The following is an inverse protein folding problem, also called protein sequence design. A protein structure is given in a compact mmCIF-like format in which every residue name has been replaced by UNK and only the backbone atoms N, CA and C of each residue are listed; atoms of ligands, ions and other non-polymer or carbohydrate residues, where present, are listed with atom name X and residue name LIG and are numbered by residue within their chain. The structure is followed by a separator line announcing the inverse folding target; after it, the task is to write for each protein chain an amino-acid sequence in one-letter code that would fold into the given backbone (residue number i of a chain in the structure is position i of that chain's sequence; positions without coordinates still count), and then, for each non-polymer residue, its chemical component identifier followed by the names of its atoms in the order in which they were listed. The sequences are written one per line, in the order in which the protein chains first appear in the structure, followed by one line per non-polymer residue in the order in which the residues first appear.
data_IF_193596334330
#
_entry.id   IF_193596334330
#
_cell.length_a   1.000
_cell.length_b   1.000
_cell.length_c   1.000
_cell.angle_alpha   90.00
_cell.angle_beta   90.00
_cell.angle_gamma   90.00
#
_symmetry.space_group_name_H-M   'P 1'
#
loop_
_entity.id
_entity.type
_entity.pdbx_description
1 polymer ?
#
# COMPACT_ATOMS: atom_id res chain seq x y z
N UNK A 1 -20.48 7.53 -10.92
CA UNK A 1 -19.90 6.70 -10.04
C UNK A 1 -18.95 7.40 -9.34
N UNK A 2 -18.33 7.10 -8.04
CA UNK A 2 -17.46 7.58 -7.52
C UNK A 2 -16.38 7.31 -7.48
N UNK A 3 -15.00 7.70 -8.16
CA UNK A 3 -13.56 7.25 -8.07
C UNK A 3 -12.76 7.51 -7.27
N UNK A 4 -12.39 6.51 -7.02
CA UNK A 4 -11.60 6.42 -5.46
C UNK A 4 -10.12 5.79 -6.06
N UNK A 5 -9.51 6.50 -5.44
CA UNK A 5 -7.65 5.94 -6.24
C UNK A 5 -6.95 6.30 -4.80
N UNK A 6 -5.57 5.38 -4.81
CA UNK A 6 -5.46 5.25 -3.68
C UNK A 6 -3.63 5.00 -4.05
N UNK A 7 -2.71 5.63 -3.24
CA UNK A 7 -1.07 5.66 -2.82
C UNK A 7 -1.00 4.38 -2.08
N UNK A 8 0.11 3.70 -2.06
CA UNK A 8 0.12 2.37 -0.97
C UNK A 8 1.68 2.27 -0.62
N UNK A 9 2.56 3.34 -0.70
CA UNK A 9 3.81 3.09 -0.74
C UNK A 9 4.31 2.18 0.74
N UNK A 10 5.26 1.29 0.57
CA UNK A 10 5.64 0.94 1.55
C UNK A 10 7.16 1.84 2.45
N UNK A 11 6.79 2.10 3.60
CA UNK A 11 8.12 3.04 3.80
C UNK A 11 9.29 2.46 4.39
N UNK A 12 10.00 2.04 2.62
CA UNK A 12 11.95 1.44 3.44
C UNK A 12 12.75 2.55 2.78
N UNK A 13 12.10 3.56 2.26
CA UNK A 13 13.05 4.53 2.03
C UNK A 13 12.74 5.81 1.68
N UNK A 14 13.94 6.16 0.97
CA UNK A 14 12.93 7.55 0.15
C UNK A 14 12.02 7.21 -0.73
N UNK A 15 11.24 8.05 -0.79
CA UNK A 15 10.05 8.12 -2.08
C UNK A 15 11.15 8.52 -3.34
N UNK A 16 10.87 7.74 -4.21
CA UNK A 16 11.93 7.25 -5.51
C UNK A 16 10.66 8.25 -6.40
N UNK A 17 11.62 8.22 -7.73
CA UNK A 17 10.88 8.91 -8.55
C UNK A 17 9.40 8.35 -9.60
N UNK A 18 10.29 6.72 -9.57
CA UNK A 18 9.07 5.78 -9.92
C UNK A 18 7.63 5.55 -9.20
N UNK A 19 7.76 6.15 -7.64
CA UNK A 19 6.94 6.17 -6.84
C UNK A 19 5.74 7.27 -6.54
N UNK A 20 6.98 8.48 -6.83
CA UNK A 20 6.14 10.19 -7.15
C UNK A 20 5.33 10.02 -8.58
N UNK A 21 5.96 9.13 -9.61
CA UNK A 21 4.93 8.84 -10.65
C UNK A 21 3.34 8.34 -10.63
N UNK A 22 3.54 7.28 -9.81
CA UNK A 22 2.51 6.60 -9.42
C UNK A 22 1.79 7.54 -8.30
N UNK A 23 2.04 7.36 -7.60
CA UNK A 23 1.36 8.58 -6.64
C UNK A 23 0.90 9.72 -7.51
N UNK A 24 1.54 10.66 -8.21
CA UNK A 24 1.18 11.76 -9.14
C UNK A 24 0.03 11.41 -10.15
N UNK A 25 -0.21 10.19 -11.19
CA UNK A 25 -0.92 8.95 -11.96
C UNK A 25 -2.54 9.44 -10.77
N UNK A 26 -2.56 8.63 -9.91
CA UNK A 26 -3.63 8.48 -9.23
C UNK A 26 -4.03 9.38 -8.72
N UNK A 27 -3.22 10.96 -8.81
CA UNK A 27 -3.69 11.61 -7.94
C UNK A 27 -4.45 12.82 -8.87
N UNK A 28 -3.49 12.75 -10.08
CA UNK A 28 -4.29 13.35 -11.17
C UNK A 28 -5.59 12.86 -11.89
N UNK A 29 -5.58 10.94 -11.59
CA UNK A 29 -6.76 10.84 -12.25
C UNK A 29 -8.23 10.91 -11.15
N UNK A 30 -7.87 11.31 -9.61
CA UNK A 30 -8.99 11.75 -8.79
C UNK A 30 -9.37 12.93 -9.02
N UNK A 31 -8.60 13.52 -9.16
CA UNK A 31 -8.62 14.89 -9.49
C UNK A 31 -9.88 15.59 -10.77
N UNK A 32 -9.07 14.72 -11.58
CA UNK A 32 -9.50 14.69 -13.01
C UNK A 32 -11.42 14.58 -13.05
N UNK A 33 -11.66 12.99 -12.17
CA UNK A 33 -12.88 12.49 -12.11
C UNK A 33 -13.87 13.45 -10.99
N UNK A 34 -13.22 14.14 -10.26
CA UNK A 34 -13.82 14.77 -8.72
C UNK A 34 -14.09 13.66 -8.15
N UNK A 35 -13.14 12.61 -7.99
CA UNK A 35 -13.35 11.58 -6.83
C UNK A 35 -12.35 11.76 -5.59
N UNK A 36 -11.91 10.79 -4.77
CA UNK A 36 -11.04 10.71 -3.83
C UNK A 36 -9.41 10.29 -4.42
N UNK A 37 -8.81 10.56 -3.16
CA UNK A 37 -7.35 10.01 -3.42
C UNK A 37 -6.87 10.16 -1.96
N UNK A 38 -6.46 8.54 -1.61
CA UNK A 38 -6.04 8.48 -0.26
C UNK A 38 -4.78 7.45 -0.05
N UNK A 39 -4.36 7.42 0.77
CA UNK A 39 -2.87 6.93 1.33
C UNK A 39 -3.59 6.53 2.42
N UNK A 40 -2.56 4.99 1.95
CA UNK A 40 -2.30 3.93 2.84
C UNK A 40 -0.61 3.94 3.07
N UNK A 41 -0.21 3.21 4.34
CA UNK A 41 1.03 3.37 4.17
C UNK A 41 1.12 1.78 4.46
N UNK A 42 1.96 1.08 3.85
CA UNK A 42 2.15 -0.36 4.25
C UNK A 42 3.43 -0.87 4.90
N UNK A 43 3.45 -0.54 6.30
CA UNK A 43 4.00 -0.77 7.21
C UNK A 43 4.07 -1.76 8.04
N UNK A 44 3.86 -3.25 7.15
CA UNK A 44 4.31 -4.27 7.54
C UNK A 44 5.81 -5.03 8.04
N UNK A 45 6.39 -4.48 6.92
CA UNK A 45 8.11 -4.60 7.46
C UNK A 45 8.58 -3.78 8.52
N UNK A 46 8.64 -4.27 9.87
CA UNK A 46 8.79 -3.77 11.05
C UNK A 46 9.87 -3.36 11.16
N UNK A 47 10.74 -4.23 10.82
CA UNK A 47 12.25 -3.53 10.49
C UNK A 47 12.69 -2.45 9.65
N UNK A 48 12.02 -2.41 8.52
CA UNK A 48 12.38 -1.06 7.58
C UNK A 48 11.49 0.06 7.71
N UNK A 49 10.35 -0.19 8.13
CA UNK A 49 9.05 0.50 8.02
C UNK A 49 9.49 1.25 9.74
N UNK A 50 10.45 2.70 9.55
CA UNK A 50 10.62 3.62 10.80
C UNK A 50 9.30 4.57 10.75
N UNK A 51 9.65 5.24 11.56
CA UNK A 51 9.05 6.68 11.70
C UNK A 51 9.83 7.94 10.56
N UNK A 52 10.98 8.03 10.79
CA UNK A 52 11.64 8.29 9.70
C UNK A 52 11.23 8.13 8.26
N UNK A 53 11.56 7.03 7.90
CA UNK A 53 11.04 6.39 6.17
C UNK A 53 9.77 7.08 5.92
N UNK A 54 8.52 7.14 7.18
CA UNK A 54 7.35 7.33 6.71
C UNK A 54 6.90 8.61 6.61
N UNK A 55 7.94 9.81 7.40
CA UNK A 55 8.20 11.43 7.24
C UNK A 55 8.49 11.52 6.12
N UNK A 56 9.33 10.93 5.83
CA UNK A 56 10.36 11.26 3.92
C UNK A 56 8.82 11.42 2.92
N UNK A 57 8.75 9.84 2.97
CA UNK A 57 7.42 9.59 2.25
C UNK A 57 6.39 10.48 2.38
N UNK A 58 5.43 11.16 2.86
CA UNK A 58 4.61 12.43 3.70
C UNK A 58 5.65 13.62 2.84
N UNK A 59 6.09 14.13 3.88
CA UNK A 59 7.26 15.27 3.03
C UNK A 59 7.61 15.38 1.48
N UNK A 60 7.78 13.84 1.06
CA UNK A 60 7.92 13.98 -0.24
C UNK A 60 6.59 14.45 -1.34
N UNK A 61 5.45 14.00 -0.79
CA UNK A 61 4.03 14.32 -1.12
C UNK A 61 3.50 15.25 -1.06
N UNK A 62 4.33 16.26 0.34
CA UNK A 62 3.68 17.59 0.40
C UNK A 62 4.70 18.42 -0.50
N UNK A 63 5.81 17.97 -0.71
CA UNK A 63 6.81 18.74 -1.60
C UNK A 63 6.03 19.03 -3.04
N UNK A 64 5.77 17.40 -3.71
CA UNK A 64 4.76 17.68 -5.17
C UNK A 64 3.71 18.17 -4.64
N UNK A 65 2.61 18.73 -3.60
CA UNK A 65 1.49 19.21 -3.62
C UNK A 65 0.27 18.14 -4.02
N UNK A 66 0.85 16.85 -3.15
CA UNK A 66 -0.56 16.01 -3.60
C UNK A 66 -0.69 15.76 -2.58
N UNK A 67 -2.03 16.42 -2.51
CA UNK A 67 -3.08 16.34 -1.21
C UNK A 67 -3.64 14.76 -1.12
N UNK A 68 -3.94 14.23 -0.23
CA UNK A 68 -4.65 12.95 0.21
C UNK A 68 -6.26 13.47 0.71
N UNK A 69 -6.87 12.53 0.09
CA UNK A 69 -8.79 13.06 1.57
C UNK A 69 -8.22 12.17 2.19
N UNK A 70 -9.22 12.35 3.24
CA UNK A 70 -9.38 11.41 4.71
C UNK A 70 -7.90 11.56 6.01
N UNK A 71 -8.29 10.04 6.40
CA UNK A 71 -6.85 9.76 6.79
C UNK A 71 -5.54 9.34 6.77
N UNK A 72 -4.55 9.19 6.96
CA UNK A 72 -3.74 8.06 6.61
C UNK A 72 -3.93 6.64 7.05
N UNK A 73 -4.52 5.65 6.19
CA UNK A 73 -4.31 4.05 6.70
C UNK A 73 -3.13 3.57 6.74
N UNK A 74 -2.79 3.10 7.91
CA UNK A 74 -1.45 2.51 8.66
C UNK A 74 -1.48 0.80 8.10
N UNK A 75 -1.20 0.06 7.54
CA UNK A 75 -1.49 -1.30 7.57
C UNK A 75 -1.40 -2.28 8.80
N UNK A 76 -0.36 -1.86 9.25
CA UNK A 76 0.35 -2.50 10.76
C UNK A 76 -0.65 -1.87 11.59
N UNK A 77 -1.81 -1.19 11.78
CA UNK A 77 -2.92 -1.16 12.75
C UNK A 77 -4.03 -1.62 12.40
N UNK A 78 -4.37 -2.48 11.39
CA UNK A 78 -5.49 -3.28 10.95
C UNK A 78 -5.07 -4.86 10.85
N UNK A 79 -3.94 -4.89 11.44
CA UNK A 79 -3.80 -6.69 11.34
C UNK A 79 -4.54 -7.46 12.15
N UNK A 80 -5.22 -7.18 13.13
CA UNK A 80 -6.08 -8.04 13.89
C UNK A 80 -7.15 -7.91 12.82
N UNK A 81 -7.56 -6.69 12.05
CA UNK A 81 -8.74 -7.35 11.46
C UNK A 81 -8.66 -8.22 10.35
N UNK A 82 -6.87 -7.80 9.80
CA UNK A 82 -6.97 -8.92 9.03
C UNK A 82 -6.60 -10.50 9.09
N UNK A 83 -6.43 -10.55 10.23
CA UNK A 83 -6.43 -11.96 11.07
C UNK A 83 -7.94 -12.33 11.18
N UNK A 84 -8.48 -11.96 11.84
CA UNK A 84 -9.88 -12.09 11.84
C UNK A 84 -10.65 -12.57 10.81
N UNK A 85 -10.21 -11.59 9.21
CA UNK A 85 -10.93 -12.39 7.95
C UNK A 85 -10.28 -13.43 7.22
N UNK A 86 -8.79 -13.69 7.42
CA UNK A 86 -8.12 -14.67 7.06
C UNK A 86 -8.70 -15.92 7.39
N UNK A 87 -9.22 -15.78 8.75
CA UNK A 87 -9.57 -16.42 9.86
C UNK A 87 -10.74 -17.36 9.05
N UNK A 88 -11.56 -16.13 8.84
CA UNK A 88 -12.89 -15.94 8.00
C UNK A 88 -13.14 -16.69 6.70
N UNK A 89 -11.92 -16.71 6.04
CA UNK A 89 -11.89 -17.12 4.70
C UNK A 89 -11.48 -19.02 4.96
N UNK A 90 -10.90 -18.90 5.76
CA UNK A 90 -10.29 -20.39 6.00
C UNK A 90 -11.28 -21.22 6.40
N UNK A 91 -12.45 -20.32 7.30
CA UNK A 91 -13.54 -21.32 7.65
C UNK A 91 -14.52 -21.66 6.69
N UNK A 92 -14.34 -20.82 6.00
CA UNK A 92 -15.46 -20.88 4.69
C UNK A 92 -14.99 -21.83 3.43
N UNK A 93 -13.60 -22.11 3.67
CA UNK A 93 -12.92 -22.50 2.52
C UNK A 93 -12.45 -22.12 1.35
N UNK A 94 -12.46 -20.60 1.35
CA UNK A 94 -12.25 -19.80 0.59
C UNK A 94 -10.62 -19.44 0.89
N UNK A 95 -9.69 -19.89 1.50
CA UNK A 95 -8.34 -19.94 1.58
C UNK A 95 -8.13 -21.11 2.07
N UNK A 96 -6.61 -21.19 2.13
CA UNK A 96 -5.53 -22.42 2.64
C UNK A 96 -4.22 -22.13 3.02
N UNK A 97 -3.93 -22.65 4.17
CA UNK A 97 -2.44 -22.75 4.82
C UNK A 97 -1.46 -23.21 3.53
N UNK A 98 -0.56 -22.04 3.89
CA UNK A 98 1.07 -22.21 2.48
C UNK A 98 2.05 -22.32 3.61
N UNK A 99 3.01 -23.31 3.28
CA UNK A 99 3.95 -23.72 3.97
C UNK A 99 5.43 -23.68 3.06
N UNK A 100 4.89 -22.59 1.74
CA UNK A 100 5.90 -22.90 0.64
C UNK A 100 7.39 -21.87 1.72
N UNK A 101 8.42 -22.43 1.02
CA UNK A 101 9.53 -21.62 1.30
C UNK A 101 9.81 -20.52 0.84
N UNK A 102 10.05 -19.25 1.52
CA UNK A 102 10.44 -17.60 0.78
C UNK A 102 10.71 -18.29 -0.74
N UNK A 103 11.64 -19.19 -1.42
CA UNK A 103 12.32 -19.48 -2.62
C UNK A 103 10.98 -19.18 -3.30
N UNK A 104 10.18 -20.19 -3.38
CA UNK A 104 9.17 -20.41 -3.90
C UNK A 104 8.66 -18.90 -4.33
N UNK A 105 8.17 -18.09 -2.60
CA UNK A 105 7.45 -17.08 -3.27
C UNK A 105 8.81 -15.74 -4.06
N UNK A 106 9.73 -16.12 -4.23
CA UNK A 106 10.76 -15.60 -5.02
C UNK A 106 10.87 -15.93 -6.61
N UNK A 107 10.20 -17.09 -6.17
CA UNK A 107 10.61 -17.61 -8.02
C UNK A 107 9.61 -16.92 -9.29
N UNK A 108 10.34 -16.43 -10.41
CA UNK A 108 9.62 -15.98 -11.26
C UNK A 108 8.21 -16.67 -11.40
N UNK A 109 6.96 -15.60 -12.29
CA UNK A 109 6.24 -16.64 -12.46
C UNK A 109 5.98 -16.60 -14.35
N UNK A 110 5.22 -17.05 -14.48
CA UNK A 110 5.47 -17.61 -16.14
C UNK A 110 4.83 -16.28 -16.45
N UNK A 111 4.12 -15.26 -16.10
CA UNK A 111 3.66 -14.11 -16.52
C UNK A 111 5.11 -13.42 -16.80
N UNK A 112 6.05 -13.33 -16.09
CA UNK A 112 7.25 -12.29 -15.34
C UNK A 112 8.64 -12.78 -16.11
N UNK A 113 8.60 -14.34 -17.13
CA UNK A 113 9.62 -14.94 -17.37
C UNK A 113 9.08 -14.34 -18.81
#
# INVERSE_FOLDING_TARGET
MKIVTRFAPSPTGNLHIGSARTALFNWLFAKNTKGKFLLRIEDTDKARSTEDSINKILDGLKWLDLKWDGEIIYQSKNQKRHAEVAKELLDKGLAYKCYCSCLLYTSPSPRDS
#
